data_IF_882578431566
#
_entry.id   IF_882578431566
#
_cell.length_a   1.000
_cell.length_b   1.000
_cell.length_c   1.000
_cell.angle_alpha   90.00
_cell.angle_beta   90.00
_cell.angle_gamma   90.00
#
_symmetry.space_group_name_H-M   'P 1'
#
loop_
_entity.id
_entity.type
_entity.pdbx_description
1 polymer ?
#
# COMPACT_ATOMS: atom_id res chain seq x y z
N UNK A 1 2.44 -11.38 5.55
CA UNK A 1 3.68 -11.26 4.53
C UNK A 1 2.48 -10.94 2.93
N UNK A 2 3.58 -10.36 2.48
CA UNK A 2 2.74 -9.52 1.27
C UNK A 2 3.51 -9.93 -0.08
N UNK A 3 2.52 -10.64 -1.18
CA UNK A 3 3.52 -10.40 -2.19
C UNK A 3 3.88 -9.65 -3.23
N UNK A 4 3.16 -8.51 -3.28
CA UNK A 4 3.44 -7.52 -4.29
C UNK A 4 2.62 -6.45 -3.84
N UNK A 5 3.21 -5.07 -4.69
CA UNK A 5 2.16 -4.38 -3.98
C UNK A 5 1.98 -3.20 -4.91
N UNK A 6 1.15 -2.72 -5.64
CA UNK A 6 1.19 -1.75 -6.74
C UNK A 6 0.26 -0.42 -6.48
N UNK A 7 0.92 0.31 -7.06
CA UNK A 7 0.12 1.67 -6.73
C UNK A 7 -0.23 2.57 -8.09
N UNK A 8 -1.16 2.85 -7.49
CA UNK A 8 -2.10 3.68 -8.87
C UNK A 8 -2.34 5.09 -8.60
N UNK A 9 -1.82 5.93 -9.20
CA UNK A 9 -2.34 7.45 -9.48
C UNK A 9 -3.66 7.87 -9.98
N UNK A 10 -4.48 8.31 -8.93
CA UNK A 10 -5.70 8.66 -9.56
C UNK A 10 -6.22 9.91 -9.27
N UNK A 11 -7.46 10.50 -9.88
CA UNK A 11 -7.39 12.00 -10.21
C UNK A 11 -7.08 12.64 -8.62
N UNK A 12 -7.90 12.02 -7.29
CA UNK A 12 -8.00 12.76 -5.93
C UNK A 12 -6.66 11.69 -5.37
N UNK A 13 -6.05 11.12 -5.80
CA UNK A 13 -5.38 10.33 -4.77
C UNK A 13 -4.31 9.39 -5.36
N UNK A 14 -4.06 8.25 -4.18
CA UNK A 14 -3.14 7.75 -4.75
C UNK A 14 -4.11 5.78 -4.34
N UNK A 15 -4.14 4.83 -5.00
CA UNK A 15 -4.55 3.65 -4.80
C UNK A 15 -3.08 2.51 -4.34
N UNK A 16 -3.31 1.93 -3.54
CA UNK A 16 -2.54 0.94 -3.10
C UNK A 16 -2.67 -0.05 -2.79
N UNK A 17 -2.74 -1.12 -4.05
CA UNK A 17 -3.18 -2.73 -3.60
C UNK A 17 -2.44 -3.38 -3.04
N UNK A 18 -2.41 -3.89 -2.24
CA UNK A 18 -1.57 -5.21 -1.40
C UNK A 18 -2.18 -6.48 -1.86
N UNK A 19 -1.10 -7.45 -2.63
CA UNK A 19 -1.34 -8.72 -2.68
C UNK A 19 -0.98 -9.21 -1.28
N UNK A 20 -1.23 -10.27 -0.71
CA UNK A 20 -0.86 -11.28 0.54
C UNK A 20 -0.54 -12.46 0.10
N UNK A 21 -0.03 -13.37 0.53
CA UNK A 21 0.64 -14.74 -0.19
C UNK A 21 -0.66 -15.65 -0.19
N UNK A 22 -1.55 -15.77 0.55
CA UNK A 22 -2.64 -16.73 0.54
C UNK A 22 -3.77 -16.28 -1.27
N UNK A 23 -3.36 -15.17 -1.27
CA UNK A 23 -4.13 -14.55 -2.58
C UNK A 23 -5.05 -13.42 -2.23
N UNK A 24 -5.38 -12.90 -1.13
CA UNK A 24 -5.84 -11.94 -0.44
C UNK A 24 -5.35 -10.63 -1.16
N UNK A 25 -6.64 -9.56 -1.44
CA UNK A 25 -6.21 -8.54 -1.74
C UNK A 25 -6.57 -7.33 -0.80
N UNK A 26 -6.25 -6.34 -0.88
CA UNK A 26 -6.82 -5.71 -0.02
C UNK A 26 -6.20 -3.91 -0.57
N UNK A 27 -6.76 -2.91 -0.70
CA UNK A 27 -6.96 -1.90 -1.02
C UNK A 27 -6.73 -0.58 -0.06
N UNK A 28 -6.10 0.04 -0.25
CA UNK A 28 -5.95 1.32 0.67
C UNK A 28 -5.81 3.15 -0.50
N UNK A 29 -6.49 3.75 0.39
CA UNK A 29 -6.67 4.94 -0.52
C UNK A 29 -5.74 5.70 0.24
N UNK A 30 -5.05 6.83 -0.71
CA UNK A 30 -4.72 7.90 -0.06
C UNK A 30 -4.65 9.07 -0.27
N UNK A 31 -5.36 10.61 0.28
CA UNK A 31 -5.35 11.36 -0.57
C UNK A 31 -3.95 12.19 -0.91
N UNK A 32 -2.65 11.82 -0.77
CA UNK A 32 -1.12 12.07 -1.40
C UNK A 32 -0.75 11.36 -1.33
N UNK A 33 0.14 11.07 -2.68
CA UNK A 33 1.61 10.34 -2.32
C UNK A 33 2.33 10.31 -1.62
N UNK A 34 2.47 11.25 -0.94
CA UNK A 34 3.35 11.13 0.19
C UNK A 34 2.96 9.72 1.26
N UNK A 35 1.71 10.32 1.73
CA UNK A 35 0.84 9.14 2.27
C UNK A 35 0.84 7.97 1.82
N UNK A 36 0.97 7.54 0.69
CA UNK A 36 0.92 6.17 0.12
C UNK A 36 2.05 5.69 0.20
N UNK A 37 3.22 6.42 -0.02
CA UNK A 37 4.39 5.87 0.12
C UNK A 37 5.00 5.31 1.35
N UNK A 38 4.70 6.30 2.46
CA UNK A 38 4.87 6.20 3.84
C UNK A 38 4.46 4.84 4.08
N UNK A 39 3.32 3.98 4.03
CA UNK A 39 2.75 2.95 3.75
C UNK A 39 3.32 2.41 3.57
N UNK A 40 4.09 2.37 2.34
CA UNK A 40 4.53 0.83 1.71
C UNK A 40 5.99 0.58 2.15
N UNK A 41 6.60 2.29 2.65
CA UNK A 41 7.88 2.02 3.47
C UNK A 41 7.69 1.61 4.37
N UNK A 42 6.89 1.60 5.18
CA UNK A 42 6.37 1.18 6.50
C UNK A 42 6.29 -0.34 5.97
N UNK A 43 5.42 -0.86 5.62
CA UNK A 43 5.54 -1.98 5.19
C UNK A 43 6.51 -3.18 4.48
N UNK A 44 7.50 -2.16 3.66
CA UNK A 44 8.47 -3.32 3.00
C UNK A 44 9.78 -2.92 4.70
N UNK A 45 9.64 -2.14 5.50
CA UNK A 45 10.58 -2.63 6.65
C UNK A 45 10.01 -3.45 7.21
N UNK A 46 9.20 -3.59 7.60
CA UNK A 46 8.54 -4.58 8.35
C UNK A 46 7.70 -3.85 9.82
N UNK A 47 7.86 -2.58 9.62
CA UNK A 47 7.19 -2.00 11.14
C UNK A 47 5.73 -2.02 10.98
N UNK A 48 5.30 -2.75 11.50
CA UNK A 48 3.59 -2.39 11.25
C UNK A 48 3.01 -1.31 11.90
N UNK A 49 1.88 -0.92 11.80
CA UNK A 49 1.45 0.07 11.78
C UNK A 49 0.70 -0.41 13.69
N UNK A 50 1.19 -0.04 14.59
CA UNK A 50 0.81 -0.29 15.65
C UNK A 50 -0.18 0.49 16.04
#
# INVERSE_FOLDING_TARGET
MFESIELRKVENGVIVTLTIEDGETREYVYDTPRKALRFVKELLEGKEAQ
#
